data_IF_639040080680
#
_entry.id   IF_639040080680
#
_cell.length_a   1.000
_cell.length_b   1.000
_cell.length_c   1.000
_cell.angle_alpha   90.00
_cell.angle_beta   90.00
_cell.angle_gamma   90.00
#
_symmetry.space_group_name_H-M   'P 1'
#
loop_
_entity.id
_entity.type
_entity.pdbx_description
1 polymer ?
#
# COMPACT_ATOMS: atom_id res chain seq x y z
N UNK A 1 27.72 9.50 1.55
CA UNK A 1 26.57 8.77 1.03
C UNK A 1 26.73 8.08 -0.32
N UNK A 2 26.49 6.39 -0.20
CA UNK A 2 26.91 5.18 -1.17
C UNK A 2 25.74 4.59 -1.50
N UNK A 3 25.60 5.09 -2.90
CA UNK A 3 24.00 5.10 -3.61
C UNK A 3 24.59 3.28 -4.45
N UNK A 4 23.64 2.34 -3.93
CA UNK A 4 24.14 1.28 -5.23
C UNK A 4 22.72 1.20 -5.62
N UNK A 5 22.79 1.29 -6.84
CA UNK A 5 21.49 1.03 -8.18
C UNK A 5 21.80 0.20 -8.68
N UNK A 6 20.44 -1.16 -8.84
CA UNK A 6 20.64 -2.34 -9.67
C UNK A 6 19.57 -2.35 -9.78
N UNK A 7 19.10 -2.29 -11.16
CA UNK A 7 17.74 -2.75 -11.97
C UNK A 7 16.74 -2.94 -10.81
N UNK A 8 16.13 -2.59 -9.55
CA UNK A 8 15.52 -4.25 -8.92
C UNK A 8 14.24 -3.15 -8.27
N UNK A 9 13.06 -4.24 -8.50
CA UNK A 9 11.74 -4.08 -7.79
C UNK A 9 11.66 -2.95 -6.29
N UNK A 10 11.22 -1.71 -6.15
CA UNK A 10 11.32 -0.99 -5.22
C UNK A 10 10.38 -0.99 -4.36
N UNK A 11 11.22 -2.02 -3.46
CA UNK A 11 9.97 -2.25 -1.95
C UNK A 11 10.24 -0.76 -0.91
N UNK A 12 9.54 -0.11 -0.51
CA UNK A 12 9.65 0.81 0.61
C UNK A 12 8.68 0.62 1.74
N UNK A 13 9.13 1.20 3.04
CA UNK A 13 8.59 0.58 4.25
C UNK A 13 8.77 1.90 4.74
N UNK A 14 7.44 2.45 5.46
CA UNK A 14 6.92 3.58 6.51
C UNK A 14 6.54 2.81 7.66
N UNK A 15 6.77 3.33 8.69
CA UNK A 15 6.41 3.07 10.02
C UNK A 15 6.13 4.56 10.69
N UNK A 16 5.04 4.62 11.60
CA UNK A 16 4.55 6.06 11.57
C UNK A 16 4.61 5.41 13.14
N UNK A 17 4.74 5.98 14.11
CA UNK A 17 4.56 5.41 15.62
C UNK A 17 3.47 6.62 16.52
N UNK A 18 2.84 6.86 17.03
CA UNK A 18 2.27 7.15 17.79
C UNK A 18 2.35 7.20 19.17
N UNK A 19 1.37 7.88 20.16
CA UNK A 19 1.79 7.77 21.53
C UNK A 19 0.77 6.56 21.90
N UNK A 20 -0.27 5.99 20.92
CA UNK A 20 -1.28 5.12 21.53
C UNK A 20 -1.55 3.92 20.62
N UNK A 21 -2.22 3.18 20.91
CA UNK A 21 -3.29 2.37 19.76
C UNK A 21 -4.08 3.04 19.51
N UNK A 22 -5.13 3.66 20.27
CA UNK A 22 -5.88 4.45 19.27
C UNK A 22 -5.77 5.34 18.76
N UNK A 23 -4.47 6.04 18.99
CA UNK A 23 -4.37 7.35 17.95
C UNK A 23 -3.67 6.26 16.52
N UNK A 24 -2.82 5.35 16.86
CA UNK A 24 -2.59 4.85 15.59
C UNK A 24 -3.72 3.80 14.72
N UNK A 25 -4.69 3.65 15.53
CA UNK A 25 -6.22 3.27 15.13
C UNK A 25 -6.75 4.12 14.14
N UNK A 26 -7.36 5.69 14.98
CA UNK A 26 -7.61 6.53 14.32
C UNK A 26 -6.94 6.57 12.58
N UNK A 27 -5.58 7.06 12.36
CA UNK A 27 -4.68 7.24 11.86
C UNK A 27 -4.90 6.27 10.63
N UNK A 28 -5.17 4.73 10.71
CA UNK A 28 -5.32 3.86 9.52
C UNK A 28 -7.18 3.98 9.31
N UNK A 29 -8.12 4.57 10.07
CA UNK A 29 -9.36 4.84 9.70
C UNK A 29 -9.55 6.43 8.91
N UNK A 30 -8.82 7.17 9.35
CA UNK A 30 -8.64 8.07 8.37
C UNK A 30 -8.19 8.14 6.80
N UNK A 31 -7.13 7.25 6.57
CA UNK A 31 -6.53 7.02 5.80
C UNK A 31 -7.80 6.19 4.89
N UNK A 32 -7.77 4.82 5.31
CA UNK A 32 -9.17 4.44 4.70
C UNK A 32 -10.76 5.46 3.72
N UNK A 33 -10.77 6.02 4.85
CA UNK A 33 -11.70 6.95 4.43
C UNK A 33 -11.53 7.66 3.55
N UNK A 34 -9.89 8.20 3.09
CA UNK A 34 -9.60 9.56 2.48
C UNK A 34 -9.71 8.49 1.01
N UNK A 35 -8.86 6.93 0.95
CA UNK A 35 -8.97 6.54 -0.37
C UNK A 35 -10.54 5.85 -0.30
N UNK A 36 -11.24 5.61 -0.30
CA UNK A 36 -12.55 5.15 -0.51
C UNK A 36 -13.69 6.10 -1.02
N UNK A 37 -13.25 7.52 -0.55
CA UNK A 37 -13.99 8.52 -1.37
C UNK A 37 -13.31 8.86 -2.32
N UNK A 38 -11.98 8.37 -3.08
CA UNK A 38 -11.50 8.59 -4.03
C UNK A 38 -10.03 9.58 -4.31
N UNK A 39 -9.22 9.44 -3.04
CA UNK A 39 -8.31 10.13 -3.19
C UNK A 39 -7.34 10.32 -4.47
N UNK A 40 -6.59 11.40 -4.87
CA UNK A 40 -5.99 11.04 -6.01
C UNK A 40 -4.89 10.23 -6.50
N UNK A 41 -5.04 9.20 -6.97
CA UNK A 41 -3.92 8.28 -7.37
C UNK A 41 -4.31 7.30 -6.72
N UNK A 42 -4.90 6.69 -5.30
CA UNK A 42 -5.63 5.35 -5.10
C UNK A 42 -6.52 4.69 -5.14
N UNK A 43 -6.61 3.61 -5.73
CA UNK A 43 -7.80 2.90 -6.54
C UNK A 43 -7.78 1.72 -5.77
N UNK A 44 -8.60 0.80 -6.40
CA UNK A 44 -8.70 -0.83 -5.59
C UNK A 44 -8.54 -1.43 -4.87
N UNK A 45 -9.54 -0.62 -3.79
CA UNK A 45 -9.31 -0.73 -1.91
C UNK A 45 -9.95 -1.80 -1.33
N UNK A 46 -9.02 -2.93 -0.45
CA UNK A 46 -9.40 -4.19 -0.19
C UNK A 46 -8.81 -4.59 1.01
N UNK A 47 -9.62 -4.89 1.69
CA UNK A 47 -10.04 -5.36 3.13
C UNK A 47 -9.72 -6.98 3.33
N UNK A 48 -7.87 -7.20 3.79
CA UNK A 48 -7.55 -9.33 3.72
C UNK A 48 -7.26 -9.10 4.98
N UNK A 49 -7.75 -10.12 5.33
CA UNK A 49 -6.82 -11.03 6.59
C UNK A 49 -6.06 -11.99 6.52
N UNK A 50 -5.13 -11.65 7.17
CA UNK A 50 -3.85 -12.47 7.06
C UNK A 50 -3.12 -12.58 8.18
N UNK A 51 -2.62 -13.53 8.92
CA UNK A 51 -2.41 -14.83 10.41
C UNK A 51 -2.84 -13.43 11.36
N UNK A 52 -4.12 -13.54 11.53
CA UNK A 52 -5.12 -12.99 12.34
C UNK A 52 -4.74 -11.41 12.55
N UNK A 53 -4.82 -10.87 11.12
CA UNK A 53 -4.26 -9.23 10.88
C UNK A 53 -5.43 -8.99 9.56
N UNK A 54 -5.99 -8.03 10.01
CA UNK A 54 -6.67 -6.91 8.97
C UNK A 54 -5.15 -6.09 8.18
N UNK A 55 -5.13 -6.60 6.88
CA UNK A 55 -4.09 -5.55 5.85
C UNK A 55 -5.55 -4.84 4.94
N UNK A 56 -4.97 -3.79 4.68
CA UNK A 56 -5.44 -3.27 3.41
C UNK A 56 -4.84 -2.70 2.11
N UNK A 57 -5.57 -3.28 1.01
CA UNK A 57 -4.73 -3.36 0.30
C UNK A 57 -5.14 -1.40 -0.75
N UNK A 58 -4.53 -1.39 -1.61
CA UNK A 58 -4.46 -0.16 -2.35
C UNK A 58 -3.73 -0.18 -3.69
N UNK A 59 -3.81 0.41 -5.20
CA UNK A 59 -3.28 0.21 -5.82
C UNK A 59 -3.40 1.96 -6.27
N UNK A 60 -1.76 2.24 -6.36
CA UNK A 60 -1.69 4.26 -6.40
C UNK A 60 -0.11 3.90 -6.90
N UNK A 61 -0.14 4.98 -7.50
CA UNK A 61 1.38 5.72 -8.48
C UNK A 61 2.25 4.69 -9.00
N UNK A 62 2.16 3.82 -9.62
CA UNK A 62 2.77 2.37 -10.14
C UNK A 62 3.30 1.51 -9.00
N UNK A 63 2.61 1.32 -7.78
CA UNK A 63 3.02 0.66 -6.99
C UNK A 63 1.70 -0.19 -6.22
N UNK A 64 2.02 -1.06 -5.68
CA UNK A 64 0.82 -2.09 -4.55
C UNK A 64 1.12 -1.59 -3.82
N UNK A 65 0.15 -1.09 -2.63
CA UNK A 65 0.15 -0.65 -1.17
C UNK A 65 -0.25 -1.45 -0.47
N UNK A 66 0.56 -1.81 0.82
CA UNK A 66 -0.07 -2.60 2.21
C UNK A 66 0.14 -1.97 3.04
N UNK A 67 -0.78 -1.63 4.07
CA UNK A 67 -1.22 -1.16 5.32
C UNK A 67 -1.84 -1.39 6.04
N UNK A 68 -1.19 -1.60 7.61
CA UNK A 68 -1.91 -2.29 8.84
C UNK A 68 -1.52 -1.60 9.93
N UNK A 69 -2.31 -2.39 11.15
CA UNK A 69 -1.70 -2.06 12.39
C UNK A 69 -0.58 -2.81 13.24
N UNK A 70 0.22 -2.14 13.60
CA UNK A 70 1.06 -2.94 14.72
C UNK A 70 1.33 -2.54 16.53
N UNK A 71 0.29 -2.49 17.09
CA UNK A 71 0.48 -2.02 18.45
C UNK A 71 -0.25 -0.15 18.01
N UNK A 72 0.66 0.47 18.60
CA UNK A 72 0.81 1.93 18.56
C UNK A 72 1.15 2.73 17.27
N UNK A 73 1.75 1.36 16.05
CA UNK A 73 2.54 1.78 14.70
C UNK A 73 1.19 1.67 13.39
N UNK A 74 1.53 2.16 12.48
CA UNK A 74 0.78 1.96 11.26
C UNK A 74 2.12 1.69 10.44
N UNK A 75 1.81 0.36 9.83
CA UNK A 75 2.86 -0.02 9.43
C UNK A 75 2.45 0.46 7.68
N UNK A 76 3.64 0.81 6.19
CA UNK A 76 2.77 0.84 5.24
C UNK A 76 4.00 0.65 4.19
N UNK A 77 3.72 -0.58 3.11
CA UNK A 77 4.78 -0.90 2.21
C UNK A 77 4.03 -0.29 1.07
N UNK A 78 5.03 0.30 0.18
CA UNK A 78 4.52 0.45 -1.37
C UNK A 78 5.73 -0.66 -1.91
N UNK A 79 5.44 -1.17 -2.61
CA UNK A 79 5.97 -2.29 -3.56
C UNK A 79 5.98 -1.84 -5.00
N UNK A 80 6.37 -1.87 -5.98
CA UNK A 80 6.54 -1.42 -7.42
C UNK A 80 5.52 -2.65 -7.89
N UNK A 81 4.49 -2.07 -9.09
CA UNK A 81 4.13 -3.56 -10.33
C UNK A 81 4.87 -4.49 -10.31
N UNK A 82 5.39 -5.63 -10.80
CA UNK A 82 6.39 -6.53 -11.64
C UNK A 82 5.83 -5.47 -12.82
N UNK A 83 6.90 -5.71 -13.98
CA UNK A 83 7.03 -5.08 -15.53
C UNK A 83 5.69 -6.19 -15.67
N UNK A 84 5.71 -7.72 -15.56
CA UNK A 84 5.07 -8.56 -16.06
C UNK A 84 3.51 -8.31 -15.98
N UNK A 85 2.93 -8.05 -14.52
CA UNK A 85 2.16 -7.55 -13.75
C UNK A 85 1.53 -6.25 -14.71
N UNK A 86 1.97 -5.33 -15.00
CA UNK A 86 2.00 -4.08 -15.58
C UNK A 86 1.42 -4.61 -17.37
N UNK A 87 2.39 -5.35 -17.87
CA UNK A 87 1.91 -5.68 -19.35
C UNK A 87 1.11 -7.10 -19.23
N UNK A 88 0.98 -7.78 -18.57
CA UNK A 88 -0.68 -8.22 -18.48
C UNK A 88 -1.91 -7.31 -18.55
N UNK A 89 -1.89 -6.62 -17.45
CA UNK A 89 -2.90 -5.31 -17.12
C UNK A 89 -3.14 -4.77 -18.61
N UNK A 90 -2.01 -4.20 -19.49
CA UNK A 90 -1.99 -3.62 -20.44
C UNK A 90 -2.75 -4.55 -21.15
N UNK A 91 -2.45 -5.90 -21.60
CA UNK A 91 -2.69 -6.76 -22.62
C UNK A 91 -4.11 -7.15 -22.62
N UNK A 92 -4.69 -7.17 -21.32
CA UNK A 92 -5.71 -7.49 -20.89
C UNK A 92 -6.72 -6.02 -21.35
N UNK A 93 -6.62 -5.28 -21.42
CA UNK A 93 -7.01 -3.76 -22.21
C UNK A 93 -7.20 -3.78 -23.58
N UNK A 94 -5.69 -4.12 -24.08
CA UNK A 94 -5.63 -4.28 -25.87
C UNK A 94 -6.28 -5.38 -26.45
N UNK A 95 -7.40 -6.56 -25.57
CA UNK A 95 -8.18 -7.57 -26.20
C UNK A 95 -9.48 -7.37 -26.02
N UNK A 96 -9.42 -5.88 -25.72
CA UNK A 96 -11.03 -5.24 -25.06
C UNK A 96 -11.47 -4.70 -26.48
#
# INVERSE_FOLDING_TARGET
MVHYESERTRTMLYISEFDSEDQAREQIEQMKKKIEKGSKGFGHFRELEVEERTLYLVLGFGQIHYFYLDSNRVIWIAKDLSMAELVLKAALKAIK
#
